data_IF_153499379226
#
_entry.id   IF_153499379226
#
_cell.length_a   1.000
_cell.length_b   1.000
_cell.length_c   1.000
_cell.angle_alpha   90.00
_cell.angle_beta   90.00
_cell.angle_gamma   90.00
#
_symmetry.space_group_name_H-M   'P 1'
#
loop_
_entity.id
_entity.type
_entity.pdbx_description
1 polymer ?
#
# COMPACT_ATOMS: atom_id res chain seq x y z
N UNK A 1 -22.12 -25.84 -9.60
CA UNK A 1 -21.34 -25.74 -10.03
C UNK A 1 -19.94 -25.31 -9.36
N UNK A 2 -18.73 -25.94 -8.86
CA UNK A 2 -18.05 -25.96 -8.06
C UNK A 2 -16.74 -25.02 -8.43
N UNK A 3 -16.65 -23.81 -7.59
CA UNK A 3 -15.26 -23.09 -7.75
C UNK A 3 -14.34 -23.59 -7.23
N UNK A 4 -13.14 -23.15 -7.77
CA UNK A 4 -11.72 -24.02 -7.44
C UNK A 4 -11.02 -22.59 -7.54
N UNK A 5 -10.08 -22.11 -6.61
CA UNK A 5 -9.46 -21.34 -6.46
C UNK A 5 -8.08 -21.26 -5.90
N UNK A 6 -6.71 -21.41 -6.54
CA UNK A 6 -5.60 -21.82 -5.84
C UNK A 6 -5.05 -20.52 -5.33
N UNK A 7 -4.60 -21.16 -4.21
CA UNK A 7 -3.99 -19.99 -3.09
C UNK A 7 -2.53 -20.10 -2.79
N UNK A 8 -1.66 -19.85 -2.66
CA UNK A 8 -0.28 -19.39 -2.23
C UNK A 8 -0.67 -18.84 -0.88
N UNK A 9 0.22 -19.22 0.28
CA UNK A 9 0.29 -18.38 1.53
C UNK A 9 2.10 -18.41 1.83
N UNK A 10 2.49 -16.82 2.16
CA UNK A 10 3.85 -17.24 2.52
C UNK A 10 3.85 -15.70 4.00
N UNK A 11 4.23 -16.27 4.43
CA UNK A 11 4.72 -15.99 5.95
C UNK A 11 3.26 -15.00 6.41
N UNK A 12 1.63 -15.29 5.84
CA UNK A 12 0.76 -15.51 6.55
C UNK A 12 0.25 -14.56 5.25
N UNK A 13 0.46 -13.89 4.08
CA UNK A 13 0.28 -13.47 3.08
C UNK A 13 -0.50 -14.06 2.08
N UNK A 14 -1.61 -13.58 1.74
CA UNK A 14 -2.45 -14.51 0.68
C UNK A 14 -2.16 -14.19 -0.45
N UNK A 15 -2.29 -15.32 -1.34
CA UNK A 15 -2.26 -14.82 -2.81
C UNK A 15 -3.28 -15.77 -3.95
N UNK A 16 -4.09 -15.60 -4.43
CA UNK A 16 -4.85 -16.13 -5.31
C UNK A 16 -4.19 -15.90 -6.60
N UNK A 17 -3.75 -17.54 -7.35
CA UNK A 17 -3.12 -17.51 -9.11
C UNK A 17 -4.37 -17.43 -9.87
N UNK A 18 -4.37 -16.61 -10.88
CA UNK A 18 -5.19 -16.48 -12.06
C UNK A 18 -4.73 -17.41 -13.22
N UNK A 19 -5.04 -18.67 -12.67
CA UNK A 19 -4.93 -20.02 -13.85
C UNK A 19 -5.43 -19.70 -15.52
N UNK A 20 -5.73 -20.45 -16.33
CA UNK A 20 -5.78 -20.31 -17.87
C UNK A 20 -6.31 -21.39 -18.29
N UNK A 21 -6.19 -22.43 -17.73
CA UNK A 21 -6.48 -24.07 -18.07
C UNK A 21 -7.64 -24.23 -18.13
N UNK A 22 -8.32 -24.70 -18.96
CA UNK A 22 -9.88 -25.20 -19.35
C UNK A 22 -9.85 -25.91 -18.89
N UNK A 23 -10.90 -26.32 -17.81
CA UNK A 23 -11.48 -27.61 -16.71
C UNK A 23 -13.17 -27.80 -17.28
N UNK A 24 -13.52 -28.85 -16.68
CA UNK A 24 -14.65 -29.48 -17.15
C UNK A 24 -15.95 -28.61 -16.69
N UNK A 25 -16.92 -28.06 -17.37
CA UNK A 25 -18.10 -27.79 -17.23
C UNK A 25 -18.66 -27.55 -15.79
N UNK A 26 -18.64 -28.75 -15.16
CA UNK A 26 -18.80 -28.77 -13.75
C UNK A 26 -17.99 -27.96 -12.92
N UNK A 27 -16.94 -27.26 -12.96
CA UNK A 27 -16.00 -26.70 -12.48
C UNK A 27 -15.67 -25.14 -13.18
N UNK A 28 -15.31 -24.27 -12.30
CA UNK A 28 -14.82 -22.90 -12.57
C UNK A 28 -13.34 -22.39 -11.69
N UNK A 29 -12.61 -22.20 -12.83
CA UNK A 29 -11.02 -21.81 -12.04
C UNK A 29 -11.76 -20.25 -11.75
N UNK A 30 -11.33 -19.46 -10.33
CA UNK A 30 -11.64 -18.57 -9.98
C UNK A 30 -10.33 -17.72 -9.30
N UNK A 31 -10.34 -16.79 -9.38
CA UNK A 31 -9.51 -15.62 -8.88
C UNK A 31 -10.24 -14.33 -8.44
N UNK A 32 -9.11 -14.18 -6.72
CA UNK A 32 -9.89 -13.16 -5.74
C UNK A 32 -8.84 -12.11 -5.56
N UNK A 33 -8.80 -10.86 -6.04
CA UNK A 33 -7.67 -9.65 -4.77
C UNK A 33 -7.30 -9.77 -3.50
N UNK A 34 -6.81 -10.54 -2.95
CA UNK A 34 -6.40 -10.56 -1.31
C UNK A 34 -6.25 -8.87 -1.03
N UNK A 35 -5.40 -8.44 -2.10
CA UNK A 35 -4.84 -7.48 -1.47
C UNK A 35 -5.61 -5.96 -1.26
N UNK A 36 -6.26 -6.00 -2.83
CA UNK A 36 -7.67 -4.44 -2.43
C UNK A 36 -8.77 -4.98 -2.38
N UNK A 37 -9.17 -6.10 -1.72
CA UNK A 37 -10.64 -6.25 -1.63
C UNK A 37 -10.92 -6.79 -0.14
N UNK A 38 -12.06 -6.33 0.71
CA UNK A 38 -12.52 -6.94 1.71
C UNK A 38 -13.13 -8.17 1.88
N UNK A 39 -13.19 -8.78 2.88
CA UNK A 39 -14.22 -9.64 3.84
C UNK A 39 -15.39 -9.57 3.03
N UNK A 40 -15.91 -8.38 3.12
CA UNK A 40 -17.30 -8.19 2.62
C UNK A 40 -17.67 -8.46 1.03
N UNK A 41 -16.83 -7.76 0.74
CA UNK A 41 -16.65 -7.78 -0.44
C UNK A 41 -15.98 -9.85 -1.12
N UNK A 42 -15.48 -10.10 -0.66
CA UNK A 42 -15.62 -11.77 -1.20
C UNK A 42 -16.68 -12.57 -0.40
N UNK A 43 -17.38 -12.24 0.11
CA UNK A 43 -18.69 -13.04 0.61
C UNK A 43 -19.70 -12.12 -0.17
N UNK A 44 -19.64 -11.61 -0.51
CA UNK A 44 -20.78 -10.68 -1.53
C UNK A 44 -20.95 -11.20 -2.82
N UNK A 45 -19.16 -11.71 -3.55
CA UNK A 45 -18.64 -12.37 -4.77
C UNK A 45 -19.17 -13.28 -4.83
N UNK A 46 -19.30 -14.24 -3.35
CA UNK A 46 -19.15 -16.25 -3.28
C UNK A 46 -20.59 -15.85 -3.43
N UNK A 47 -21.70 -15.05 -2.74
CA UNK A 47 -23.00 -15.13 -3.11
C UNK A 47 -23.48 -15.05 -4.35
N UNK A 48 -23.16 -14.03 -5.57
CA UNK A 48 -23.21 -13.71 -6.59
C UNK A 48 -22.94 -14.75 -7.77
N UNK A 49 -22.06 -15.77 -7.07
CA UNK A 49 -21.22 -16.83 -8.19
C UNK A 49 -22.05 -17.64 -8.38
N UNK A 50 -23.17 -18.17 -7.22
CA UNK A 50 -24.02 -19.29 -6.97
C UNK A 50 -23.55 -20.51 -6.65
N UNK A 51 -22.30 -20.52 -6.79
CA UNK A 51 -21.54 -21.61 -6.28
C UNK A 51 -21.93 -23.19 -5.12
N UNK A 52 -21.97 -24.61 -5.99
CA UNK A 52 -22.63 -25.30 -4.94
C UNK A 52 -21.54 -25.54 -4.00
N UNK A 53 -20.12 -25.01 -4.54
CA UNK A 53 -19.00 -25.86 -3.08
C UNK A 53 -18.06 -24.67 -4.31
N UNK A 54 -16.97 -24.34 -2.88
CA UNK A 54 -15.91 -23.38 -3.44
C UNK A 54 -15.10 -24.15 -2.84
N UNK A 55 -13.45 -24.45 -3.25
CA UNK A 55 -12.54 -25.40 -2.70
C UNK A 55 -11.42 -24.45 -3.02
N UNK A 56 -10.84 -23.86 -1.80
CA UNK A 56 -9.30 -23.14 -1.70
C UNK A 56 -8.61 -24.29 -2.20
N UNK A 57 -7.59 -24.35 -3.17
CA UNK A 57 -6.66 -25.08 -3.80
C UNK A 57 -5.08 -24.72 -3.46
N UNK A 58 -4.56 -25.25 -2.05
CA UNK A 58 -3.72 -24.86 -0.98
C UNK A 58 -1.92 -25.20 -2.03
N UNK A 59 -1.38 -24.20 -2.40
CA UNK A 59 -0.16 -24.87 -2.81
C UNK A 59 1.12 -25.10 -1.88
N UNK A 60 0.74 -24.32 -0.59
CA UNK A 60 2.04 -25.13 0.23
C UNK A 60 1.13 -25.28 1.41
N UNK A 61 1.82 -25.07 2.96
CA UNK A 61 1.70 -25.21 4.13
C UNK A 61 0.76 -23.79 4.45
N UNK A 62 -0.70 -23.99 4.49
CA UNK A 62 -1.15 -22.94 4.76
C UNK A 62 -1.62 -22.70 6.37
N UNK A 63 -1.42 -21.75 7.34
CA UNK A 63 -2.31 -21.27 8.51
C UNK A 63 -3.14 -20.71 8.45
N UNK A 64 -2.86 -19.72 8.03
CA UNK A 64 -3.54 -18.18 8.56
C UNK A 64 -4.99 -18.66 7.06
N UNK A 65 -5.16 -19.59 5.88
CA UNK A 65 -6.10 -19.74 4.98
C UNK A 65 -7.35 -20.55 6.02
N UNK A 66 -6.69 -21.29 6.67
CA UNK A 66 -7.61 -22.42 7.19
C UNK A 66 -8.59 -21.19 8.04
N UNK A 67 -8.03 -20.34 8.86
CA UNK A 67 -8.77 -19.49 9.73
C UNK A 67 -9.29 -18.45 8.79
N UNK A 68 -9.33 -17.90 7.43
CA UNK A 68 -10.16 -17.19 6.93
C UNK A 68 -11.08 -18.11 5.66
N UNK A 69 -10.95 -19.50 5.48
CA UNK A 69 -11.91 -20.74 5.71
C UNK A 69 -13.26 -20.63 6.99
N UNK A 70 -12.66 -20.89 8.14
CA UNK A 70 -13.34 -20.65 8.80
C UNK A 70 -14.13 -19.33 9.64
N UNK A 71 -13.72 -18.16 9.23
CA UNK A 71 -14.51 -16.96 9.27
C UNK A 71 -15.49 -17.53 7.87
N UNK A 72 -15.11 -17.54 6.38
CA UNK A 72 -16.29 -17.49 5.86
C UNK A 72 -17.33 -18.70 5.88
N UNK A 73 -16.66 -19.53 6.03
CA UNK A 73 -18.06 -20.85 6.75
C UNK A 73 -18.84 -20.43 7.70
N UNK A 74 -18.66 -18.87 8.74
CA UNK A 74 -19.31 -18.63 9.89
C UNK A 74 -20.29 -18.08 9.20
N UNK A 75 -20.35 -16.98 7.81
CA UNK A 75 -21.07 -15.76 7.14
C UNK A 75 -21.85 -16.62 5.90
N UNK A 76 -21.48 -17.45 5.60
CA UNK A 76 -22.15 -17.96 3.99
C UNK A 76 -22.64 -19.09 4.28
N UNK A 77 -23.82 -19.64 3.77
CA UNK A 77 -24.77 -21.06 3.80
C UNK A 77 -24.01 -21.26 2.45
N UNK A 78 -23.45 -21.43 2.41
CA UNK A 78 -22.34 -22.71 1.35
C UNK A 78 -21.09 -23.70 1.77
N UNK A 79 -21.25 -24.71 0.81
CA UNK A 79 -19.90 -25.72 0.92
C UNK A 79 -18.60 -24.83 1.19
N UNK A 80 -17.70 -24.67 1.86
CA UNK A 80 -16.04 -24.24 1.67
C UNK A 80 -15.70 -25.20 1.95
N UNK A 81 -14.10 -25.77 1.12
CA UNK A 81 -13.54 -26.40 1.69
C UNK A 81 -11.99 -26.18 1.10
N UNK A 82 -10.59 -26.99 1.89
CA UNK A 82 -9.47 -26.43 1.41
C UNK A 82 -8.88 -27.83 1.07
N UNK A 83 -8.78 -27.86 0.38
CA UNK A 83 -7.70 -29.27 -0.49
C UNK A 83 -6.32 -28.86 -1.03
N UNK A 84 -5.52 -30.19 -0.60
CA UNK A 84 -4.20 -29.73 -1.20
C UNK A 84 -3.70 -30.20 -2.62
N UNK A 85 -3.32 -29.50 -3.18
CA UNK A 85 -2.32 -29.78 -4.60
C UNK A 85 -2.83 -31.08 -5.19
N UNK A 86 -2.33 -31.56 -4.02
CA UNK A 86 -1.36 -33.69 -4.21
C UNK A 86 -3.09 -34.09 -4.33
N UNK A 87 -4.29 -33.32 -3.98
CA UNK A 87 -5.45 -34.41 -4.16
C UNK A 87 -5.97 -33.71 -5.49
N UNK A 88 -6.34 -33.25 -6.03
CA UNK A 88 -6.41 -33.03 -6.94
C UNK A 88 -7.40 -34.25 -7.96
N UNK A 89 -6.85 -35.06 -8.09
CA UNK A 89 -6.99 -36.41 -8.66
C UNK A 89 -8.55 -36.62 -8.01
N UNK A 90 -9.16 -36.55 -7.32
CA UNK A 90 -10.64 -36.15 -6.44
C UNK A 90 -11.29 -36.01 -7.41
N UNK A 91 -11.04 -34.26 -7.94
CA UNK A 91 -11.83 -33.75 -8.64
C UNK A 91 -12.11 -33.41 -9.99
N UNK A 92 -10.47 -33.87 -10.52
CA UNK A 92 -10.00 -34.02 -12.07
C UNK A 92 -9.51 -34.69 -12.72
N UNK A 93 -9.28 -35.04 -13.85
CA UNK A 93 -8.95 -35.99 -14.69
C UNK A 93 -6.82 -35.56 -14.87
N UNK A 94 -5.98 -36.65 -15.16
CA UNK A 94 -4.88 -36.66 -14.65
C UNK A 94 -3.96 -35.62 -15.88
N UNK A 95 -4.74 -35.83 -17.20
CA UNK A 95 -4.90 -34.85 -18.12
C UNK A 95 -4.47 -32.96 -17.31
N UNK A 96 -5.62 -32.76 -16.99
CA UNK A 96 -5.75 -31.50 -16.60
C UNK A 96 -5.00 -31.18 -15.57
N UNK A 97 -5.00 -32.36 -14.32
CA UNK A 97 -3.69 -31.56 -13.50
C UNK A 97 -2.69 -31.63 -14.24
N UNK A 98 -1.88 -32.15 -14.80
CA UNK A 98 -1.07 -32.00 -15.87
C UNK A 98 -1.00 -30.64 -16.39
N UNK A 99 -2.09 -30.26 -17.23
CA UNK A 99 -1.73 -29.01 -17.26
C UNK A 99 -1.90 -28.11 -16.40
N UNK A 100 -2.54 -28.07 -15.31
CA UNK A 100 -2.29 -26.84 -14.34
C UNK A 100 -1.30 -26.43 -13.76
N UNK A 101 -0.30 -28.16 -13.54
CA UNK A 101 0.91 -28.37 -12.83
C UNK A 101 1.78 -27.25 -13.74
N UNK A 102 1.78 -27.94 -15.21
CA UNK A 102 2.67 -27.59 -15.95
C UNK A 102 2.45 -25.61 -16.02
N UNK A 103 0.85 -25.18 -15.91
CA UNK A 103 0.98 -23.67 -16.25
C UNK A 103 1.45 -23.15 -14.73
N UNK A 104 1.39 -23.91 -13.34
CA UNK A 104 2.15 -23.28 -12.19
C UNK A 104 3.43 -23.21 -11.95
N UNK A 105 4.18 -24.20 -13.08
CA UNK A 105 5.72 -23.98 -13.05
C UNK A 105 6.24 -22.89 -14.39
N UNK A 106 5.13 -22.53 -14.95
CA UNK A 106 5.32 -21.53 -15.90
C UNK A 106 5.07 -20.07 -14.76
N UNK A 107 4.34 -20.01 -14.19
CA UNK A 107 3.77 -18.87 -13.75
C UNK A 107 4.65 -17.88 -13.43
N UNK A 108 4.79 -16.23 -13.85
CA UNK A 108 5.43 -15.47 -13.43
C UNK A 108 5.36 -14.75 -11.89
N UNK A 109 3.72 -14.42 -11.95
CA UNK A 109 3.49 -14.88 -10.20
C UNK A 109 4.11 -15.51 -9.25
N UNK A 110 3.71 -16.94 -9.43
CA UNK A 110 4.33 -18.11 -8.94
C UNK A 110 5.48 -17.92 -8.19
N UNK A 111 6.82 -17.83 -9.34
CA UNK A 111 7.75 -17.41 -9.12
C UNK A 111 8.30 -16.04 -8.30
N UNK A 112 7.79 -15.05 -9.22
CA UNK A 112 7.81 -13.73 -8.23
C UNK A 112 7.35 -13.59 -6.67
N UNK A 113 6.17 -14.67 -6.28
CA UNK A 113 5.69 -15.12 -4.59
C UNK A 113 6.73 -15.60 -3.89
N UNK A 114 7.19 -16.84 -5.05
CA UNK A 114 8.24 -18.14 -3.99
C UNK A 114 9.50 -16.95 -3.81
N UNK A 115 9.81 -15.76 -4.83
CA UNK A 115 11.07 -15.16 -3.95
C UNK A 115 11.27 -14.39 -2.89
N UNK A 116 9.37 -13.66 -2.88
CA UNK A 116 8.95 -12.51 -2.10
C UNK A 116 9.97 -12.16 -1.16
N UNK A 117 10.26 -11.30 -0.48
CA UNK A 117 10.78 -11.28 0.44
C UNK A 117 9.69 -10.66 2.12
N UNK A 118 8.57 -10.97 2.24
CA UNK A 118 7.25 -10.66 3.06
C UNK A 118 8.36 -9.57 4.28
N UNK A 119 9.36 -9.88 5.02
CA UNK A 119 9.73 -8.31 5.52
C UNK A 119 9.77 -7.40 5.72
N UNK A 120 9.80 -7.53 3.96
CA UNK A 120 9.81 -6.13 2.90
C UNK A 120 8.81 -5.28 2.98
N UNK A 121 7.45 -6.16 2.99
CA UNK A 121 5.96 -6.20 2.67
C UNK A 121 5.55 -5.70 3.93
N UNK A 122 6.00 -6.21 5.23
CA UNK A 122 5.42 -6.06 6.26
C UNK A 122 6.22 -4.33 7.04
N UNK A 123 7.20 -4.47 6.75
CA UNK A 123 7.61 -2.78 6.66
C UNK A 123 7.25 -1.74 6.07
N UNK A 124 6.95 -1.91 4.66
CA UNK A 124 6.17 -0.76 3.85
C UNK A 124 4.90 -1.16 4.45
N UNK A 125 3.87 -2.03 4.54
CA UNK A 125 2.94 -1.79 5.39
C UNK A 125 2.31 -1.01 6.78
N UNK A 126 4.10 -1.29 7.41
CA UNK A 126 3.96 -0.83 8.83
C UNK A 126 4.08 0.76 8.60
N UNK A 127 4.99 1.31 7.59
CA UNK A 127 5.28 2.33 7.33
C UNK A 127 4.00 2.97 7.03
N UNK A 128 3.42 2.73 5.83
CA UNK A 128 2.00 3.36 5.37
C UNK A 128 1.17 3.52 6.69
N UNK A 129 1.14 2.46 7.18
CA UNK A 129 0.25 2.76 8.55
C UNK A 129 0.72 4.11 9.29
N UNK A 130 1.72 4.13 10.08
CA UNK A 130 2.53 4.99 10.77
C UNK A 130 2.38 6.34 10.04
N UNK A 131 2.65 6.16 9.04
CA UNK A 131 2.47 8.06 8.07
C UNK A 131 0.98 8.43 7.70
N UNK A 132 0.51 7.13 7.54
CA UNK A 132 -1.10 7.22 7.27
C UNK A 132 -1.37 7.56 5.57
N UNK A 133 -0.11 7.14 4.82
CA UNK A 133 -0.61 7.54 3.31
C UNK A 133 -0.30 6.27 2.45
N UNK A 134 -1.46 6.25 1.68
CA UNK A 134 -1.93 5.26 0.80
C UNK A 134 -2.21 5.43 -0.41
N UNK A 135 -1.39 5.74 -1.44
CA UNK A 135 -1.09 6.07 -2.52
C UNK A 135 -2.19 5.41 -3.98
N UNK A 136 -2.13 3.75 -3.86
CA UNK A 136 -2.86 3.08 -4.54
C UNK A 136 -4.40 2.26 -3.86
N UNK A 137 -4.22 2.54 -2.68
CA UNK A 137 -5.60 2.25 -1.96
C UNK A 137 -7.12 2.47 -2.28
N UNK A 138 -7.96 1.77 -2.54
CA UNK A 138 -9.05 2.14 -2.94
C UNK A 138 -9.54 2.98 -1.81
N UNK A 139 -10.80 3.96 -1.43
CA UNK A 139 -11.15 4.73 -0.47
C UNK A 139 -12.19 3.83 0.45
N UNK A 140 -12.04 3.73 1.46
CA UNK A 140 -12.59 3.15 2.06
C UNK A 140 -12.43 1.46 2.90
N UNK A 141 -11.31 1.29 2.14
CA UNK A 141 -10.51 -0.51 2.53
C UNK A 141 -9.81 -0.62 3.92
N UNK A 142 -10.12 -0.94 4.68
CA UNK A 142 -9.23 -0.79 6.04
C UNK A 142 -8.10 -1.85 5.57
N UNK A 143 -6.69 -1.24 5.74
CA UNK A 143 -5.49 -1.94 5.67
C UNK A 143 -4.90 -2.50 6.24
N UNK A 144 -5.32 -1.69 7.89
CA UNK A 144 -3.96 -1.62 8.79
C UNK A 144 -4.93 -1.24 10.32
N UNK A 145 -4.79 -1.78 11.19
CA UNK A 145 -5.31 -0.86 12.50
C UNK A 145 -4.01 -0.98 13.57
N UNK A 146 -3.89 -0.41 14.71
CA UNK A 146 -3.50 -0.70 15.77
C UNK A 146 -4.44 -0.78 16.75
N UNK A 147 -4.23 -2.23 17.49
CA UNK A 147 -5.01 -2.38 18.79
C UNK A 147 -4.17 -2.86 19.89
N UNK A 148 -4.41 -2.16 21.34
CA UNK A 148 -4.16 -1.89 22.30
C UNK A 148 -4.86 -3.10 22.91
N UNK A 149 -5.98 -3.80 23.01
CA UNK A 149 -6.34 -4.77 23.55
C UNK A 149 -7.36 -5.36 22.60
N UNK A 150 -6.82 -6.39 21.89
CA UNK A 150 -6.93 -7.20 21.15
C UNK A 150 -9.00 -8.42 21.39
N UNK A 151 -8.80 -8.39 22.39
CA UNK A 151 -9.52 -9.14 22.98
C UNK A 151 -10.96 -8.73 23.09
N UNK A 152 -10.86 -6.75 22.94
CA UNK A 152 -11.81 -5.82 23.69
C UNK A 152 -12.41 -6.10 21.94
N UNK A 153 -11.20 -4.96 21.28
CA UNK A 153 -11.37 -5.09 19.46
C UNK A 153 -12.38 -6.26 18.86
N UNK A 154 -12.12 -7.94 18.89
CA UNK A 154 -12.74 -8.52 18.59
C UNK A 154 -14.11 -8.34 18.94
N UNK A 155 -14.19 -8.47 20.57
CA UNK A 155 -15.79 -9.52 20.86
C UNK A 155 -16.60 -7.84 20.81
N UNK A 156 -16.42 -6.80 20.52
CA UNK A 156 -17.10 -5.87 20.08
C UNK A 156 -16.91 -5.04 19.15
N UNK A 157 -16.36 -5.50 17.83
CA UNK A 157 -16.20 -5.18 16.80
C UNK A 157 -15.92 -5.95 15.59
N UNK A 158 -16.31 -7.12 15.86
CA UNK A 158 -15.85 -8.22 14.75
C UNK A 158 -16.56 -7.79 13.39
N UNK A 159 -18.04 -7.17 13.16
CA UNK A 159 -18.29 -6.46 11.96
C UNK A 159 -17.25 -5.31 11.20
N UNK A 160 -16.46 -4.59 12.04
CA UNK A 160 -15.37 -4.11 10.95
C UNK A 160 -14.23 -4.64 10.79
N UNK A 161 -14.34 -6.28 10.68
CA UNK A 161 -13.33 -6.81 10.32
C UNK A 161 -14.13 -7.25 8.94
N UNK A 162 -15.49 -7.32 8.34
CA UNK A 162 -16.05 -7.05 6.92
C UNK A 162 -15.08 -5.90 5.99
N UNK A 163 -14.74 -4.92 6.63
CA UNK A 163 -14.21 -4.07 5.77
C UNK A 163 -12.91 -3.72 5.79
N UNK A 164 -12.00 -4.77 6.26
CA UNK A 164 -10.58 -4.94 6.30
C UNK A 164 -10.41 -5.95 4.96
N UNK A 165 -9.27 -5.06 4.10
CA UNK A 165 -8.72 -6.00 2.87
C UNK A 165 -8.31 -7.53 3.74
N UNK A 166 -8.64 -8.81 2.55
CA UNK A 166 -8.11 -9.83 3.41
C UNK A 166 -6.54 -9.75 3.79
N UNK A 167 -5.47 -9.40 3.19
CA UNK A 167 -4.26 -9.02 3.28
C UNK A 167 -4.20 -7.94 4.45
N UNK A 168 -5.22 -7.66 5.38
CA UNK A 168 -4.93 -6.69 6.32
C UNK A 168 -4.19 -7.01 7.23
N UNK A 169 -3.50 -6.00 8.23
CA UNK A 169 -2.20 -6.28 9.41
C UNK A 169 -3.09 -5.54 10.01
N UNK A 170 -2.80 -6.30 11.69
CA UNK A 170 -3.36 -5.54 12.81
C UNK A 170 -2.70 -5.67 14.08
N UNK A 171 -1.64 -4.14 14.37
CA UNK A 171 -0.56 -3.82 14.77
C UNK A 171 -0.83 -3.78 16.39
N UNK A 172 0.39 -4.97 17.20
CA UNK A 172 0.08 -4.54 18.58
C UNK A 172 0.74 -4.79 19.80
N UNK A 173 0.92 -4.30 20.91
CA UNK A 173 1.98 -4.48 21.78
C UNK A 173 1.94 -5.53 22.77
N UNK A 174 1.03 -6.14 22.66
CA UNK A 174 0.45 -7.63 23.22
C UNK A 174 1.37 -8.48 22.83
N UNK A 175 2.13 -9.71 23.39
CA UNK A 175 2.28 -10.86 22.66
C UNK A 175 0.95 -11.60 22.22
N UNK A 176 0.82 -11.71 20.94
CA UNK A 176 0.27 -12.51 20.04
C UNK A 176 -0.28 -14.04 20.60
N UNK A 177 -1.31 -14.20 21.40
CA UNK A 177 -2.20 -15.57 21.64
C UNK A 177 -2.29 -15.65 20.09
N UNK A 178 -1.92 -17.42 19.86
CA UNK A 178 -2.65 -18.01 18.84
C UNK A 178 -4.33 -17.63 18.73
N UNK A 179 -4.78 -17.06 18.65
CA UNK A 179 -5.86 -17.03 18.22
C UNK A 179 -6.05 -17.16 16.49
N UNK A 180 -7.15 -17.80 16.55
CA UNK A 180 -7.70 -18.46 14.80
C UNK A 180 -8.35 -16.98 14.17
N UNK A 181 -7.96 -16.06 13.92
CA UNK A 181 -7.93 -15.13 13.07
C UNK A 181 -8.03 -14.72 11.75
N UNK A 182 -8.87 -14.46 10.89
CA UNK A 182 -8.74 -14.07 9.64
C UNK A 182 -7.72 -13.40 8.97
N UNK A 183 -7.79 -12.00 10.31
CA UNK A 183 -6.59 -11.12 10.12
C UNK A 183 -5.09 -11.72 10.26
N UNK A 184 -4.00 -10.80 9.47
CA UNK A 184 -2.76 -10.79 10.22
C UNK A 184 -1.96 -9.99 11.53
N UNK A 185 -1.67 -10.54 11.82
CA UNK A 185 -1.31 -9.39 13.82
C UNK A 185 -0.05 -9.88 13.96
N UNK A 186 0.67 -8.48 13.92
CA UNK A 186 2.14 -8.32 14.09
C UNK A 186 2.44 -7.45 15.29
N UNK A 187 3.24 -7.75 16.12
CA UNK A 187 4.02 -7.21 17.37
C UNK A 187 4.81 -5.76 16.62
N UNK A 188 4.81 -4.82 17.07
CA UNK A 188 4.84 -3.26 16.75
C UNK A 188 6.90 -3.19 17.03
N UNK A 189 7.08 -4.17 18.04
CA UNK A 189 8.35 -4.83 17.73
C UNK A 189 8.94 -5.10 17.12
N UNK A 190 8.46 -5.71 16.11
CA UNK A 190 9.18 -5.79 14.62
C UNK A 190 9.55 -5.31 13.82
N UNK A 191 9.00 -3.96 13.88
CA UNK A 191 9.23 -2.78 13.07
C UNK A 191 10.38 -1.50 13.62
N UNK A 192 10.99 -1.85 14.88
CA UNK A 192 11.92 -1.28 15.44
C UNK A 192 13.04 -0.01 14.69
N UNK A 193 13.15 -0.84 13.70
CA UNK A 193 14.26 -0.08 12.84
C UNK A 193 13.50 0.80 11.78
N UNK A 194 12.57 1.25 11.97
CA UNK A 194 11.62 2.50 10.97
C UNK A 194 11.40 3.53 12.48
N UNK A 195 12.45 4.49 11.74
CA UNK A 195 12.22 5.57 12.48
C UNK A 195 11.32 6.81 12.08
N UNK A 196 10.28 7.08 12.95
CA UNK A 196 9.23 8.23 12.82
C UNK A 196 9.29 9.72 13.68
N UNK A 197 9.12 10.36 13.03
CA UNK A 197 9.17 11.68 14.25
C UNK A 197 7.74 12.25 14.21
N UNK A 198 6.84 12.94 15.05
CA UNK A 198 5.70 13.14 15.59
C UNK A 198 6.83 15.10 15.36
N UNK A 199 5.51 15.29 14.52
CA UNK A 199 5.56 16.86 13.78
C UNK A 199 4.05 17.07 14.47
N UNK A 200 4.20 18.88 14.87
CA UNK A 200 3.09 19.63 14.91
C UNK A 200 3.07 19.98 13.66
N UNK A 201 1.56 20.85 13.30
CA UNK A 201 1.03 21.86 12.21
C UNK A 201 2.09 22.90 11.44
N UNK A 202 3.01 23.59 12.51
CA UNK A 202 3.80 24.58 12.51
C UNK A 202 4.95 24.00 11.94
N UNK A 203 5.75 22.68 12.31
CA UNK A 203 6.99 22.46 12.17
C UNK A 203 6.65 21.54 10.57
N UNK A 204 5.95 21.14 10.51
CA UNK A 204 5.38 20.36 9.14
C UNK A 204 5.35 21.75 8.22
N UNK A 205 4.72 22.78 8.28
CA UNK A 205 4.39 24.33 7.49
C UNK A 205 5.56 24.42 7.11
N UNK A 206 6.76 24.36 8.61
CA UNK A 206 8.09 25.04 7.87
C UNK A 206 8.67 24.23 7.28
N UNK A 207 8.93 22.86 6.88
CA UNK A 207 9.48 21.35 6.36
C UNK A 207 8.80 21.73 4.76
N UNK A 208 7.42 22.18 4.30
CA UNK A 208 6.91 22.63 3.30
C UNK A 208 7.88 24.27 3.06
N UNK A 209 7.62 24.91 3.53
CA UNK A 209 8.13 26.26 3.05
C UNK A 209 9.65 26.18 2.67
N UNK A 210 10.71 25.25 3.73
CA UNK A 210 11.64 24.99 3.23
C UNK A 210 11.71 24.04 1.64
N UNK A 211 11.38 23.36 1.29
CA UNK A 211 11.03 22.44 0.39
C UNK A 211 10.96 23.76 -1.07
N UNK A 212 9.69 24.35 -0.15
CA UNK A 212 8.86 25.40 -1.81
C UNK A 212 10.43 26.36 -1.87
N UNK A 213 10.70 27.01 -1.16
CA UNK A 213 11.66 28.01 -1.17
C UNK A 213 13.17 27.90 -1.34
N UNK A 214 13.59 26.40 -1.23
CA UNK A 214 15.31 26.00 -1.33
C UNK A 214 15.10 24.72 -2.00
N UNK A 215 14.32 23.80 -2.15
CA UNK A 215 14.39 22.49 -2.53
C UNK A 215 15.07 21.84 -1.37
N UNK A 216 14.92 21.73 -0.03
CA UNK A 216 15.82 20.65 0.60
C UNK A 216 14.97 20.58 1.53
N UNK A 217 15.04 18.86 1.75
CA UNK A 217 14.34 18.41 2.95
C UNK A 217 15.51 17.83 3.38
N UNK A 218 16.00 18.23 4.51
CA UNK A 218 16.73 17.38 5.80
C UNK A 218 16.28 16.70 7.04
N UNK A 219 15.21 16.23 7.27
CA UNK A 219 14.54 15.05 7.36
C UNK A 219 14.70 13.77 7.05
N UNK A 220 15.53 13.17 7.83
CA UNK A 220 15.70 12.16 7.49
C UNK A 220 14.48 10.81 7.60
N UNK A 221 13.81 11.05 9.24
CA UNK A 221 12.85 10.73 9.50
C UNK A 221 11.78 10.85 8.79
N UNK A 222 10.46 9.49 8.88
CA UNK A 222 9.24 9.05 8.08
C UNK A 222 8.47 9.81 9.69
N UNK A 223 7.22 11.00 8.92
CA UNK A 223 6.30 11.52 9.60
C UNK A 223 5.59 10.85 9.66
N UNK A 224 5.21 10.16 11.22
CA UNK A 224 3.82 9.65 11.82
C UNK A 224 2.87 10.88 11.79
N UNK A 225 1.62 9.90 10.95
CA UNK A 225 0.58 10.60 10.79
C UNK A 225 0.43 11.67 9.78
N UNK A 226 1.65 11.55 8.86
CA UNK A 226 1.88 12.73 7.66
C UNK A 226 0.45 12.87 6.81
N UNK A 227 -0.14 11.96 6.20
CA UNK A 227 -1.63 11.83 5.60
C UNK A 227 -2.78 12.46 6.62
N UNK A 228 -2.70 12.58 7.44
CA UNK A 228 -3.98 13.01 8.49
C UNK A 228 -3.22 14.44 8.37
N UNK A 229 -2.11 14.80 9.29
CA UNK A 229 -1.70 16.21 9.50
C UNK A 229 -1.59 17.06 7.83
N UNK A 230 -1.55 16.26 6.78
CA UNK A 230 -1.87 17.01 5.62
C UNK A 230 -3.04 17.07 4.81
N UNK A 231 -3.88 16.20 5.37
CA UNK A 231 -5.48 16.17 4.58
C UNK A 231 -5.65 15.48 3.73
N UNK A 232 -4.45 14.34 3.37
CA UNK A 232 -4.84 13.58 1.95
C UNK A 232 -4.70 11.96 2.95
N UNK A 233 -5.12 11.77 3.85
CA UNK A 233 -5.24 10.67 4.06
C UNK A 233 -6.82 10.62 3.93
N UNK A 234 -7.29 8.92 3.74
CA UNK A 234 -8.52 8.45 4.01
C UNK A 234 -8.61 7.84 5.21
N UNK A 235 -9.96 7.19 5.63
CA UNK A 235 -9.87 6.20 6.36
C UNK A 235 -9.53 4.28 6.10
N UNK A 236 -8.31 4.58 6.07
CA UNK A 236 -7.82 3.30 5.92
C UNK A 236 -6.96 2.38 7.05
N UNK A 237 -6.69 3.12 8.00
CA UNK A 237 -6.61 2.89 9.22
C UNK A 237 -6.96 3.48 10.50
N UNK A 238 -6.73 2.53 11.49
CA UNK A 238 -7.80 3.04 12.41
C UNK A 238 -6.18 2.50 13.86
N UNK A 239 -6.95 3.40 14.85
CA UNK A 239 -6.01 3.10 16.17
C UNK A 239 -7.13 2.63 17.34
N UNK A 240 -7.40 1.50 17.66
CA UNK A 240 -7.93 1.21 18.82
C UNK A 240 -7.20 1.34 20.23
N UNK A 241 -8.20 1.84 20.99
CA UNK A 241 -7.02 2.74 22.34
C UNK A 241 -8.17 3.06 23.13
N UNK A 242 -8.23 2.26 24.63
CA UNK A 242 -9.24 2.07 25.53
C UNK A 242 -10.43 1.75 25.12
N UNK A 243 -10.53 1.70 24.46
CA UNK A 243 -12.18 1.31 23.67
C UNK A 243 -12.13 2.53 22.75
N UNK A 244 -11.88 2.97 22.42
CA UNK A 244 -12.18 3.96 21.37
C UNK A 244 -11.38 4.10 20.32
N UNK A 245 -11.77 4.58 18.82
CA UNK A 245 -11.28 4.71 17.83
C UNK A 245 -10.69 6.22 17.98
N UNK A 246 -9.82 6.20 16.80
CA UNK A 246 -8.92 7.53 16.76
C UNK A 246 -8.42 7.31 14.93
N UNK A 247 -7.92 8.35 14.27
CA UNK A 247 -6.97 8.27 13.37
C UNK A 247 -5.71 8.27 12.79
N UNK A 248 -5.54 9.17 14.10
CA UNK A 248 -3.70 9.81 14.47
C UNK A 248 -3.70 8.49 15.58
N UNK A 249 -2.02 8.50 15.92
CA UNK A 249 -1.38 8.06 16.67
C UNK A 249 -1.36 8.34 17.94
N UNK A 250 -1.23 9.20 17.67
CA UNK A 250 -1.62 10.18 19.12
C UNK A 250 -2.84 10.56 19.62
N UNK A 251 -3.43 10.07 19.20
CA UNK A 251 -5.20 9.69 20.21
C UNK A 251 -5.94 11.68 20.05
N UNK A 252 -5.13 12.13 18.92
CA UNK A 252 -5.63 13.74 19.02
C UNK A 252 -6.96 13.82 18.64
N UNK A 253 -7.54 12.49 17.25
CA UNK A 253 -8.33 12.71 16.31
C UNK A 253 -9.38 11.65 16.39
N UNK A 254 -10.13 11.90 17.47
CA UNK A 254 -10.92 10.68 17.54
C UNK A 254 -12.38 10.62 16.50
N UNK A 255 -12.78 8.71 16.55
CA UNK A 255 -14.04 8.76 15.37
C UNK A 255 -14.73 8.33 16.42
N UNK A 256 -14.77 7.45 17.04
CA UNK A 256 -15.67 7.00 17.93
C UNK A 256 -15.63 5.75 18.79
N UNK A 257 -16.45 5.19 19.71
CA UNK A 257 -16.19 4.38 20.82
C UNK A 257 -16.23 2.98 20.04
N UNK A 258 -15.84 2.07 20.42
CA UNK A 258 -15.85 0.31 20.67
C UNK A 258 -17.68 0.04 20.34
N UNK A 259 -18.21 -1.12 19.45
CA UNK A 259 -18.73 -1.30 19.04
C UNK A 259 -19.46 -0.50 17.91
N UNK A 260 -19.13 0.91 17.64
CA UNK A 260 -19.81 2.21 16.77
C UNK A 260 -19.51 1.15 14.99
N UNK A 261 -20.42 1.05 14.46
CA UNK A 261 -20.07 0.78 12.70
C UNK A 261 -19.28 1.45 12.29
N UNK A 262 -18.65 0.85 11.13
CA UNK A 262 -17.69 1.52 10.25
C UNK A 262 -18.68 2.78 9.24
N UNK A 263 -19.47 2.95 8.78
CA UNK A 263 -20.00 4.13 8.42
C UNK A 263 -19.95 5.32 9.29
N UNK A 264 -20.09 5.00 10.45
CA UNK A 264 -20.33 6.10 11.03
C UNK A 264 -18.14 6.64 11.52
N UNK A 265 -17.85 5.70 11.93
CA UNK A 265 -16.40 5.89 12.01
C UNK A 265 -15.84 6.74 10.39
N UNK A 266 -16.15 6.20 9.28
CA UNK A 266 -16.14 6.93 8.25
C UNK A 266 -16.58 8.19 7.74
N UNK A 267 -17.74 8.39 8.25
CA UNK A 267 -18.04 9.97 7.80
C UNK A 267 -17.55 10.59 9.38
N UNK A 268 -17.11 10.25 10.27
CA UNK A 268 -16.65 11.14 11.57
C UNK A 268 -15.24 11.40 10.68
N UNK A 269 -14.50 10.58 9.93
CA UNK A 269 -13.09 10.42 9.54
C UNK A 269 -13.34 11.51 8.76
N UNK A 270 -13.99 11.19 7.61
CA UNK A 270 -14.29 12.96 6.55
C UNK A 270 -14.32 13.82 6.77
N UNK A 271 -15.24 14.29 7.90
CA UNK A 271 -15.70 15.48 8.47
C UNK A 271 -14.51 15.85 8.88
N UNK A 272 -13.69 15.17 9.41
CA UNK A 272 -12.41 16.01 10.47
C UNK A 272 -11.26 15.93 9.60
N UNK A 273 -10.89 15.32 8.47
CA UNK A 273 -10.20 15.00 7.34
C UNK A 273 -10.68 16.96 6.36
N UNK A 274 -11.74 17.26 6.43
CA UNK A 274 -12.15 18.13 5.39
C UNK A 274 -11.59 19.48 6.27
N UNK A 275 -11.32 19.03 7.48
CA UNK A 275 -11.44 20.49 8.45
C UNK A 275 -9.82 20.72 8.11
N UNK A 276 -8.74 19.73 8.33
CA UNK A 276 -7.44 20.32 8.39
C UNK A 276 -6.64 20.91 6.84
N UNK A 277 -7.73 20.84 6.13
CA UNK A 277 -7.04 21.28 4.41
C UNK A 277 -7.19 22.56 4.50
N UNK A 278 -6.49 23.39 5.61
CA UNK A 278 -6.76 24.88 5.97
C UNK A 278 -4.83 24.98 5.61
N UNK A 279 -4.10 23.80 5.72
CA UNK A 279 -2.96 24.03 5.04
C UNK A 279 -3.15 24.73 3.50
N UNK A 280 -2.80 25.90 3.34
CA UNK A 280 -2.48 26.70 2.15
C UNK A 280 -1.55 26.10 1.20
N UNK A 281 -1.59 24.57 1.17
CA UNK A 281 -0.44 23.83 0.70
C UNK A 281 -1.08 23.16 -0.34
N UNK A 282 0.03 22.91 -1.83
CA UNK A 282 -1.13 22.45 -2.92
C UNK A 282 -1.19 20.90 -3.00
N UNK A 283 -1.83 20.34 -3.39
CA UNK A 283 -1.86 18.97 -3.24
C UNK A 283 -1.24 18.19 -3.57
N UNK A 284 -0.39 18.78 -4.76
CA UNK A 284 0.89 17.99 -5.72
C UNK A 284 1.73 18.02 -4.66
N UNK A 285 2.17 19.39 -4.17
CA UNK A 285 3.33 18.88 -3.22
C UNK A 285 3.05 18.42 -1.97
N UNK A 286 1.66 18.13 -1.26
CA UNK A 286 1.76 17.06 -0.48
C UNK A 286 2.55 15.37 -0.44
N UNK A 287 1.37 15.20 -1.90
CA UNK A 287 1.99 14.00 -2.51
C UNK A 287 3.26 13.81 -2.70
N UNK A 288 4.04 14.85 -3.26
CA UNK A 288 5.13 14.51 -3.90
C UNK A 288 6.52 14.78 -2.14
N UNK A 289 6.36 15.19 -1.44
CA UNK A 289 6.67 15.20 -0.58
C UNK A 289 6.74 13.77 0.26
N UNK A 290 6.05 12.71 -0.02
CA UNK A 290 6.24 11.61 0.77
C UNK A 290 6.91 10.76 -0.08
N UNK A 291 7.26 11.11 -1.12
CA UNK A 291 8.84 10.15 -2.26
C UNK A 291 9.79 10.80 -1.68
N UNK A 292 9.69 12.44 -1.50
CA UNK A 292 10.83 12.89 -1.41
C UNK A 292 11.47 12.77 0.01
N UNK A 293 10.61 12.48 1.35
CA UNK A 293 10.86 12.00 2.60
C UNK A 293 11.54 10.28 2.43
N UNK A 294 10.96 9.90 1.18
CA UNK A 294 11.65 8.50 1.26
C UNK A 294 12.53 8.36 0.64
N UNK A 295 13.23 8.95 -0.65
CA UNK A 295 14.77 9.45 -0.79
C UNK A 295 15.40 9.36 0.01
N UNK A 296 15.21 10.85 0.87
CA UNK A 296 16.05 11.53 2.48
C UNK A 296 16.13 10.47 2.95
N UNK A 297 15.08 9.37 3.61
CA UNK A 297 15.35 7.93 4.31
C UNK A 297 16.86 7.36 4.22
N UNK A 298 16.83 7.13 2.97
CA UNK A 298 17.45 6.28 2.30
C UNK A 298 18.94 6.83 1.82
N UNK A 299 19.10 8.25 1.15
CA UNK A 299 20.62 9.14 0.48
C UNK A 299 21.28 10.34 1.90
N UNK A 300 20.05 10.39 2.96
CA UNK A 300 20.31 11.26 4.08
C UNK A 300 19.62 12.79 3.30
N UNK A 301 20.32 13.84 4.11
CA UNK A 301 19.85 15.29 3.21
C UNK A 301 20.17 15.23 1.66
N UNK A 302 18.95 16.02 1.23
CA UNK A 302 19.18 15.94 -0.40
C UNK A 302 18.61 17.72 -0.45
N UNK A 303 19.34 18.15 -1.66
CA UNK A 303 18.39 19.07 -2.17
C UNK A 303 17.53 18.63 -3.92
N UNK A 304 16.42 18.64 -3.64
CA UNK A 304 15.78 18.35 -4.72
C UNK A 304 15.13 19.71 -5.85
N UNK A 305 14.73 19.04 -6.60
CA UNK A 305 14.83 20.18 -7.95
C UNK A 305 13.70 19.28 -8.51
N UNK A 306 12.67 20.14 -8.40
CA UNK A 306 11.26 19.67 -8.54
C UNK A 306 10.63 20.56 -9.41
N UNK A 307 9.09 20.88 -10.12
CA UNK A 307 8.23 21.62 -11.06
C UNK A 307 8.00 23.00 -9.77
N UNK A 308 7.82 22.33 -8.38
CA UNK A 308 7.40 23.18 -7.65
C UNK A 308 8.02 23.84 -6.34
N UNK A 309 9.44 23.42 -6.76
CA UNK A 309 10.34 24.58 -5.50
C UNK A 309 11.22 25.67 -6.64
N UNK A 310 11.56 26.46 -6.13
CA UNK A 310 12.83 27.33 -5.94
C UNK A 310 14.38 26.24 -5.98
N UNK A 311 14.36 26.63 -6.90
CA UNK A 311 16.07 26.31 -7.88
C UNK A 311 17.27 27.50 -8.48
N UNK A 312 17.24 26.75 -9.58
CA UNK A 312 17.67 27.71 -10.27
C UNK A 312 17.02 28.51 -10.78
N UNK A 313 15.52 28.22 -11.73
CA UNK A 313 14.83 28.41 -11.85
C UNK A 313 13.49 28.41 -11.01
N UNK A 314 12.34 29.54 -11.15
CA UNK A 314 11.19 29.58 -10.77
C UNK A 314 10.35 28.42 -10.34
N UNK A 315 9.91 28.37 -9.33
CA UNK A 315 8.85 27.23 -9.43
C UNK A 315 7.58 27.31 -10.32
N UNK A 316 6.94 26.19 -10.52
CA UNK A 316 5.83 26.32 -11.68
C UNK A 316 4.89 25.58 -11.26
N UNK A 317 3.60 25.68 -11.82
CA UNK A 317 2.57 25.08 -11.81
C UNK A 317 2.36 23.67 -12.69
N UNK A 318 3.04 22.63 -12.19
CA UNK A 318 2.27 21.43 -13.13
C UNK A 318 1.75 20.57 -12.28
N UNK A 319 0.54 20.25 -13.26
CA UNK A 319 -0.38 19.09 -12.20
C UNK A 319 0.32 17.61 -12.29
N UNK A 320 0.24 16.89 -10.93
CA UNK A 320 0.90 15.70 -10.90
C UNK A 320 0.95 14.54 -11.35
N UNK A 321 -0.52 14.48 -12.15
CA UNK A 321 -0.15 13.89 -13.32
C UNK A 321 0.54 14.06 -14.76
N UNK A 322 1.08 15.09 -14.66
CA UNK A 322 1.95 15.41 -15.35
C UNK A 322 3.80 15.16 -15.38
N UNK A 323 3.89 15.26 -13.74
CA UNK A 323 5.32 15.01 -13.23
C UNK A 323 5.70 13.63 -12.97
N UNK A 324 6.74 13.45 -14.49
CA UNK A 324 7.35 12.16 -14.77
C UNK A 324 8.63 12.29 -13.76
N UNK A 325 9.14 13.19 -13.88
CA UNK A 325 10.97 13.50 -13.49
C UNK A 325 10.98 14.37 -12.48
N UNK A 326 11.79 14.31 -11.24
CA UNK A 326 12.59 15.02 -10.38
C UNK A 326 13.84 14.24 -10.43
N UNK A 327 14.48 15.84 -9.96
CA UNK A 327 15.90 15.80 -9.87
C UNK A 327 16.38 15.62 -8.24
N UNK A 328 17.57 15.11 -7.69
CA UNK A 328 18.12 15.61 -6.49
C UNK A 328 19.71 15.07 -6.24
N UNK A 329 19.84 16.00 -5.53
CA UNK A 329 21.50 16.14 -5.18
C UNK A 329 22.05 16.17 -3.85
N UNK A 330 23.30 15.73 -3.82
CA UNK A 330 24.20 16.17 -2.40
C UNK A 330 25.16 16.50 -3.30
N UNK A 331 26.13 17.00 -2.08
CA UNK A 331 28.23 17.37 -2.38
C UNK A 331 28.35 16.37 -3.84
N UNK A 332 28.11 14.94 -3.15
CA UNK A 332 28.98 13.77 -3.92
C UNK A 332 28.49 13.29 -5.06
N UNK A 333 26.78 13.58 -4.99
CA UNK A 333 26.31 12.89 -6.47
C UNK A 333 24.87 13.49 -7.12
N UNK A 334 24.82 13.46 -8.16
CA UNK A 334 23.18 13.42 -8.92
C UNK A 334 22.98 12.89 -9.57
N UNK A 335 21.50 12.55 -9.38
CA UNK A 335 20.56 12.10 -9.62
C UNK A 335 18.79 12.12 -10.15
N UNK A 336 18.95 11.72 -11.44
CA UNK A 336 17.30 11.42 -11.96
C UNK A 336 16.52 10.42 -11.90
N UNK A 337 15.24 11.09 -10.94
CA UNK A 337 14.31 9.72 -10.29
C UNK A 337 12.99 10.15 -11.41
N UNK A 338 12.30 9.27 -12.24
CA UNK A 338 11.38 9.01 -12.63
C UNK A 338 10.36 8.59 -11.69
N UNK A 339 9.16 9.30 -11.24
CA UNK A 339 8.16 9.22 -10.42
C UNK A 339 7.05 8.24 -10.66
N UNK A 340 7.20 8.10 -12.14
CA UNK A 340 5.82 6.90 -12.82
C UNK A 340 6.16 5.97 -12.79
N UNK A 341 7.26 5.40 -13.15
CA UNK A 341 8.38 4.34 -12.80
C UNK A 341 9.20 3.75 -11.76
N UNK A 342 9.55 4.16 -10.91
CA UNK A 342 9.97 3.97 -9.92
C UNK A 342 11.75 3.71 -10.21
N UNK A 343 12.58 4.74 -11.86
CA UNK A 343 13.74 4.19 -12.06
C UNK A 343 14.60 5.25 -11.53
N UNK A 344 15.46 5.01 -11.09
CA UNK A 344 16.81 5.98 -10.38
C UNK A 344 18.07 5.84 -11.36
N UNK A 345 18.54 7.05 -11.54
CA UNK A 345 19.87 6.98 -12.18
C UNK A 345 20.91 7.78 -11.95
N UNK A 346 21.86 7.70 -12.07
CA UNK A 346 23.25 8.09 -11.55
C UNK A 346 23.28 9.39 -12.95
N UNK A 347 23.43 10.84 -12.52
CA UNK A 347 23.50 11.43 -13.72
C UNK A 347 24.72 12.62 -12.95
N UNK A 348 25.06 13.32 -14.07
CA UNK A 348 26.34 14.26 -13.98
C UNK A 348 25.33 16.18 -13.89
N UNK A 349 26.05 17.23 -13.40
CA UNK A 349 25.35 18.23 -13.17
C UNK A 349 25.08 18.73 -14.47
N UNK A 350 25.36 18.60 -15.41
CA UNK A 350 25.08 19.29 -16.84
C UNK A 350 23.63 18.58 -16.48
N UNK A 351 23.45 17.04 -16.76
CA UNK A 351 22.45 16.84 -16.68
C UNK A 351 21.14 17.23 -16.05
N UNK A 352 21.32 17.30 -14.60
CA UNK A 352 20.87 17.71 -13.90
C UNK A 352 20.11 19.73 -14.08
N UNK A 353 21.36 20.34 -14.46
CA UNK A 353 20.24 21.57 -14.95
C UNK A 353 19.58 21.45 -15.63
N UNK A 354 19.81 20.76 -17.50
CA UNK A 354 18.93 20.95 -18.18
C UNK A 354 17.60 19.70 -17.88
N UNK A 355 17.68 19.24 -16.87
CA UNK A 355 16.81 18.85 -16.07
C UNK A 355 15.05 19.46 -16.01
N UNK A 356 16.06 20.67 -15.03
CA UNK A 356 15.65 21.55 -14.58
C UNK A 356 14.35 22.41 -15.65
N UNK A 357 14.90 22.65 -16.63
CA UNK A 357 14.55 23.35 -17.76
C UNK A 357 13.75 22.76 -18.17
N UNK A 358 13.78 21.18 -18.16
CA UNK A 358 12.64 20.09 -19.09
C UNK A 358 11.43 20.43 -18.21
N UNK A 359 11.51 20.14 -17.02
CA UNK A 359 10.63 19.98 -16.04
C UNK A 359 9.78 20.87 -15.42
N UNK A 360 10.28 22.29 -16.06
CA UNK A 360 9.46 23.82 -15.44
C UNK A 360 9.54 24.21 -16.82
N UNK A 361 8.82 23.47 -18.07
CA UNK A 361 9.04 24.10 -19.02
C UNK A 361 9.52 25.55 -19.54
N UNK A 362 11.36 26.06 -19.41
CA UNK A 362 11.75 27.10 -19.43
C UNK A 362 13.34 26.08 -20.39
N UNK A 363 12.76 25.56 -21.36
CA UNK A 363 13.73 25.34 -22.45
C UNK A 363 14.38 26.15 -23.56
N UNK A 364 13.74 27.98 -23.44
CA UNK A 364 14.41 28.67 -24.29
C UNK A 364 15.47 29.69 -24.20
N UNK A 365 15.92 29.14 -22.78
CA UNK A 365 17.08 29.75 -21.85
C UNK A 365 18.74 29.42 -21.95
N UNK A 366 17.86 28.60 -22.91
CA UNK A 366 19.63 27.39 -22.91
C UNK A 366 20.85 27.59 -24.47
N UNK A 367 21.79 27.84 -23.92
CA UNK A 367 23.09 27.76 -24.87
C UNK A 367 23.44 27.05 -25.73
N UNK A 368 23.22 25.44 -25.46
CA UNK A 368 23.53 24.20 -26.44
C UNK A 368 22.22 23.68 -26.36
N UNK A 369 21.80 23.78 -27.20
CA UNK A 369 20.36 22.70 -28.25
C UNK A 369 20.88 21.64 -28.46
N UNK A 370 21.91 20.93 -28.75
CA UNK A 370 22.24 19.24 -29.30
C UNK A 370 21.70 19.10 -27.81
N UNK A 371 22.64 19.12 -26.57
CA UNK A 371 22.88 18.59 -25.47
C UNK A 371 21.18 18.52 -25.08
N UNK A 372 20.56 19.35 -24.99
CA UNK A 372 18.87 19.77 -24.76
C UNK A 372 18.24 18.48 -25.28
N UNK A 373 18.28 18.86 -26.75
CA UNK A 373 18.01 17.16 -27.58
C UNK A 373 18.45 15.92 -26.94
N UNK A 374 19.50 15.54 -26.74
CA UNK A 374 19.87 14.42 -25.86
C UNK A 374 19.74 14.25 -25.08
N UNK A 375 19.58 15.11 -23.86
CA UNK A 375 18.91 14.83 -22.61
C UNK A 375 17.37 14.33 -22.71
N UNK A 376 16.24 15.08 -23.50
CA UNK A 376 14.89 14.97 -23.54
C UNK A 376 14.82 13.52 -24.10
N UNK A 377 15.68 13.18 -25.43
CA UNK A 377 15.63 12.16 -26.00
C UNK A 377 15.82 10.09 -25.46
N UNK A 378 16.89 10.73 -23.98
CA UNK A 378 17.49 10.15 -23.09
C UNK A 378 16.28 9.72 -22.07
N UNK A 379 15.32 10.57 -21.49
CA UNK A 379 14.63 10.76 -20.51
C UNK A 379 13.04 10.44 -21.26
N UNK A 380 13.12 10.24 -22.90
CA UNK A 380 12.12 9.63 -22.87
C UNK A 380 11.86 8.10 -23.36
N UNK A 381 13.34 7.62 -22.95
CA UNK A 381 13.59 6.27 -23.89
C UNK A 381 13.40 5.79 -22.62
N UNK A 382 13.72 5.72 -21.17
CA UNK A 382 14.09 5.60 -20.14
C UNK A 382 12.63 5.99 -19.35
N UNK A 383 11.66 6.68 -20.13
CA UNK A 383 10.03 7.48 -19.25
C UNK A 383 9.28 6.04 -19.13
#
# INVERSE_FOLDING_TARGET
>A
MIGLNFVFEKDELLYSLKLSTQIDQNYSLDYFDFDNQSFEDFIDYLEFLEFDQYIFIKLEENNRLKHLVSYLKAQLDMKIEVMAIENLDSLLEESKIQEIKTELENHDLYHKLSSLKTEKIFQNGFKAFKTATYPNLPKGLLKHAFVDDLGKFISENHNLLNHFAINSAVYTHNKVAKEEWPVIIKPVADFQKLNFKILNQESLKTLFRQFIDFGRVSLTNYIADYGVLTGIANLNSLYFMEGQFYLDSQAKMRLGNSGDSYQKLHNQASLQLSEIDNLLIKENVKYLLTVLLDITHVYGEMDFITPYNNYQIKAVDVPLNQLEWIAFKNDSAHFAFNIKTGRLFKVNGLVTQYLECIIKDKTGNIDNKKIMSQVKEMLQVYG
#
